data_IF_968961844411
#
_entry.id   IF_968961844411
#
_cell.length_a   1.000
_cell.length_b   1.000
_cell.length_c   1.000
_cell.angle_alpha   90.00
_cell.angle_beta   90.00
_cell.angle_gamma   90.00
#
_symmetry.space_group_name_H-M   'P 1'
#
loop_
_entity.id
_entity.type
_entity.pdbx_description
1 polymer ?
#
# COMPACT_ATOMS: atom_id res chain seq x y z
N UNK A 1 -5.28 1.96 -13.40
CA UNK A 1 -4.85 2.32 -12.54
C UNK A 1 -3.78 3.56 -12.18
N UNK A 2 -3.76 4.29 -10.93
CA UNK A 2 -2.67 5.16 -11.20
C UNK A 2 -1.76 5.10 -9.93
N UNK A 3 -0.68 5.90 -10.53
CA UNK A 3 0.67 5.62 -8.93
C UNK A 3 1.03 7.44 -9.45
N UNK A 4 1.80 7.59 -7.81
CA UNK A 4 2.37 9.40 -7.31
C UNK A 4 3.38 8.88 -6.64
N UNK A 5 4.47 8.98 -7.38
CA UNK A 5 5.74 8.82 -5.90
C UNK A 5 5.76 10.56 -5.31
N UNK A 6 5.55 9.85 -3.59
CA UNK A 6 5.10 10.90 -2.93
C UNK A 6 6.86 11.38 -2.29
N UNK A 7 7.46 10.65 -1.83
CA UNK A 7 9.12 11.02 -1.48
C UNK A 7 10.28 9.88 -2.15
N UNK A 8 11.51 9.89 -2.06
CA UNK A 8 12.66 8.93 -2.13
C UNK A 8 13.27 9.54 -1.32
N UNK A 9 13.95 8.08 -0.50
CA UNK A 9 14.85 8.43 0.33
C UNK A 9 15.71 7.54 -0.05
N UNK A 10 17.18 8.38 -0.23
CA UNK A 10 18.51 6.84 -0.63
C UNK A 10 19.51 7.14 0.54
N UNK A 11 20.00 6.05 1.04
CA UNK A 11 20.79 5.81 2.35
C UNK A 11 21.65 4.88 1.86
N UNK A 12 22.81 4.81 1.14
CA UNK A 12 23.66 3.52 1.37
C UNK A 12 23.05 2.93 0.25
N UNK A 13 23.23 1.27 0.47
CA UNK A 13 22.31 0.32 -0.47
C UNK A 13 20.73 0.27 -0.26
N UNK A 14 20.21 1.40 0.65
CA UNK A 14 18.58 0.94 0.66
C UNK A 14 17.97 2.46 -0.35
N UNK A 15 16.96 2.36 -0.34
CA UNK A 15 16.00 3.10 -0.96
C UNK A 15 14.64 3.60 -0.42
N UNK A 16 14.23 4.23 -0.15
CA UNK A 16 12.65 4.06 0.58
C UNK A 16 12.06 5.28 -0.13
N UNK A 17 10.94 4.26 -1.10
CA UNK A 17 9.93 5.15 -1.62
C UNK A 17 9.07 5.18 -0.80
N UNK A 18 8.34 6.28 -0.59
CA UNK A 18 6.71 6.95 -0.32
C UNK A 18 6.00 7.15 -1.25
N UNK A 19 4.55 6.36 -2.03
CA UNK A 19 3.87 6.84 -2.74
C UNK A 19 2.51 6.29 -2.49
N UNK A 20 1.66 7.30 -3.69
CA UNK A 20 0.04 6.81 -3.71
C UNK A 20 0.25 5.81 -4.70
N UNK A 21 -0.94 5.34 -4.83
CA UNK A 21 -1.85 4.13 -5.68
C UNK A 21 -2.88 4.18 -5.87
N UNK A 22 -3.86 3.70 -6.53
CA UNK A 22 -5.18 3.20 -6.45
C UNK A 22 -5.63 2.95 -7.75
N UNK A 23 -6.89 2.76 -8.32
CA UNK A 23 -7.50 1.35 -8.79
C UNK A 23 -9.15 1.50 -8.49
N UNK A 24 -9.93 1.22 -9.68
CA UNK A 24 -11.21 0.47 -9.41
C UNK A 24 -10.97 -0.91 -8.89
N UNK A 25 -11.39 -1.25 -7.46
CA UNK A 25 -11.17 -2.58 -7.15
C UNK A 25 -12.35 -3.37 -7.92
N UNK A 26 -11.88 -4.55 -8.86
CA UNK A 26 -12.49 -4.68 -10.06
C UNK A 26 -12.51 -6.29 -9.70
N UNK A 27 -11.82 -7.08 -8.58
CA UNK A 27 -11.45 -8.70 -8.65
C UNK A 27 -10.83 -8.79 -6.98
N UNK A 28 -11.06 -9.92 -6.56
CA UNK A 28 -10.82 -10.05 -4.76
C UNK A 28 -9.58 -9.11 -4.49
N UNK A 29 -9.26 -8.97 -3.23
CA UNK A 29 -7.95 -8.08 -2.62
C UNK A 29 -7.55 -9.13 -1.60
N UNK A 30 -6.30 -9.84 -1.17
CA UNK A 30 -5.95 -10.33 -0.08
C UNK A 30 -6.06 -9.61 1.19
N UNK A 31 -6.22 -8.83 2.10
CA UNK A 31 -6.12 -8.24 2.85
C UNK A 31 -5.32 -8.91 4.64
N UNK A 32 -5.23 -8.13 5.53
CA UNK A 32 -5.16 -8.66 6.96
C UNK A 32 -6.69 -8.85 7.64
N UNK A 33 -7.05 -7.86 7.15
CA UNK A 33 -8.62 -8.24 7.81
C UNK A 33 -9.58 -9.72 6.88
N UNK A 34 -8.56 -10.56 6.02
CA UNK A 34 -9.26 -11.47 5.28
C UNK A 34 -9.78 -10.60 4.13
N UNK A 35 -10.17 -11.67 3.23
CA UNK A 35 -10.31 -11.13 1.33
C UNK A 35 -11.79 -10.60 1.46
N UNK A 36 -11.31 -9.33 1.18
CA UNK A 36 -12.41 -8.20 0.47
C UNK A 36 -12.94 -8.50 -1.07
N UNK A 37 -14.28 -9.11 -0.89
CA UNK A 37 -14.52 -9.52 -2.61
C UNK A 37 -14.22 -8.33 -3.59
N UNK A 38 -14.72 -7.96 -4.56
CA UNK A 38 -14.58 -6.70 -5.68
C UNK A 38 -15.76 -5.80 -5.40
N UNK A 39 -15.59 -4.89 -5.31
CA UNK A 39 -16.05 -3.79 -4.40
C UNK A 39 -16.95 -2.97 -5.98
N UNK A 40 -16.52 -2.80 -6.73
CA UNK A 40 -16.44 -1.64 -7.63
C UNK A 40 -16.18 -0.52 -7.60
N UNK A 41 -15.47 -0.22 -6.55
CA UNK A 41 -15.40 1.36 -6.22
C UNK A 41 -14.18 1.68 -6.37
N UNK A 42 -13.59 3.07 -6.06
CA UNK A 42 -12.36 3.43 -5.96
C UNK A 42 -11.79 3.10 -4.89
N UNK A 43 -10.45 2.49 -5.03
CA UNK A 43 -9.86 2.30 -3.38
C UNK A 43 -8.29 3.13 -3.58
N UNK A 44 -7.67 3.30 -3.17
CA UNK A 44 -6.67 4.57 -2.73
C UNK A 44 -5.42 3.55 -1.60
N UNK A 45 -4.05 3.66 -2.10
CA UNK A 45 -3.45 2.93 -0.98
C UNK A 45 -1.84 4.16 -0.89
N UNK A 46 -1.84 4.69 0.21
CA UNK A 46 -0.02 4.99 0.90
C UNK A 46 0.54 3.88 0.78
N UNK A 47 1.84 3.68 0.23
CA UNK A 47 2.19 2.88 0.51
C UNK A 47 3.93 3.38 0.23
N UNK A 48 4.71 3.02 1.74
CA UNK A 48 5.74 2.65 1.46
C UNK A 48 6.82 1.50 1.14
N UNK A 49 7.82 1.56 0.32
CA UNK A 49 8.59 0.37 -0.26
C UNK A 49 10.02 0.43 0.35
N UNK A 50 10.68 0.06 1.42
CA UNK A 50 11.85 -0.22 1.52
C UNK A 50 12.58 -1.45 1.13
N UNK A 51 13.44 -0.23 0.08
CA UNK A 51 14.39 -1.99 -0.97
C UNK A 51 15.96 -1.93 -0.60
N UNK A 52 16.44 -2.81 -0.30
CA UNK A 52 17.79 -3.31 -0.44
C UNK A 52 18.34 -3.59 -1.60
N UNK A 53 19.51 -2.83 -2.39
CA UNK A 53 20.40 -2.94 -3.23
C UNK A 53 21.62 -3.53 -3.00
N UNK A 54 21.60 -4.49 -3.98
CA UNK A 54 23.44 -4.97 -4.13
C UNK A 54 23.80 -4.85 -6.24
N UNK A 55 25.16 -4.49 -6.19
CA UNK A 55 25.29 -4.47 -7.49
C UNK A 55 24.05 -3.45 -8.52
N UNK A 56 23.26 -2.90 -7.60
CA UNK A 56 22.55 -1.72 -8.50
C UNK A 56 21.42 -2.79 -8.80
N UNK A 57 20.87 -3.75 -8.32
CA UNK A 57 19.75 -4.48 -8.23
C UNK A 57 19.14 -4.69 -7.23
N UNK A 58 17.67 -4.76 -7.13
CA UNK A 58 16.79 -4.70 -5.89
C UNK A 58 16.90 -6.12 -5.64
N UNK A 59 17.05 -6.29 -4.39
CA UNK A 59 17.28 -7.78 -3.60
C UNK A 59 16.76 -8.09 -2.86
N UNK A 60 16.05 -7.33 -2.18
CA UNK A 60 15.05 -7.23 -0.86
C UNK A 60 14.04 -5.93 -0.98
N UNK A 61 12.96 -6.38 -0.52
CA UNK A 61 12.02 -5.76 -0.70
C UNK A 61 10.92 -5.77 0.98
N UNK A 62 11.14 -4.34 1.41
CA UNK A 62 10.09 -4.68 2.69
C UNK A 62 8.75 -3.37 2.07
N UNK A 63 7.56 -4.13 2.37
CA UNK A 63 6.78 -3.03 2.11
C UNK A 63 5.71 -2.90 3.21
N UNK A 64 5.18 -1.47 3.31
CA UNK A 64 4.20 -1.19 4.09
C UNK A 64 3.24 0.05 3.95
N UNK A 65 2.14 -0.60 3.61
CA UNK A 65 0.77 0.14 2.94
C UNK A 65 -0.12 0.01 4.19
N UNK A 66 -0.98 1.45 3.86
CA UNK A 66 -2.10 2.04 4.80
C UNK A 66 -3.49 1.13 4.25
N UNK A 67 -3.05 -0.19 4.85
CA UNK A 67 -4.55 -1.10 4.36
C UNK A 67 -5.68 -0.65 5.18
N UNK A 68 -5.74 -0.05 6.74
CA UNK A 68 -6.60 -0.04 7.31
C UNK A 68 -7.61 1.29 7.15
N UNK A 69 -6.60 2.37 6.46
CA UNK A 69 -7.45 3.43 5.88
C UNK A 69 -7.96 2.67 4.29
N UNK A 70 -7.21 2.41 3.36
CA UNK A 70 -7.75 1.82 2.72
C UNK A 70 -9.77 1.29 2.93
N UNK A 71 -8.94 0.69 3.62
CA UNK A 71 -10.57 -0.70 3.69
C UNK A 71 -11.41 0.13 4.43
N UNK A 72 -11.28 1.34 5.59
CA UNK A 72 -12.25 2.13 6.14
C UNK A 72 -12.98 2.81 4.97
N UNK A 73 -11.77 3.53 4.23
CA UNK A 73 -12.66 4.30 2.43
C UNK A 73 -13.59 3.68 1.85
N UNK A 74 -13.79 2.18 1.71
CA UNK A 74 -14.63 1.25 1.16
C UNK A 74 -15.79 0.51 2.34
N UNK A 75 -15.78 1.23 3.68
CA UNK A 75 -16.71 0.63 4.62
C UNK A 75 -16.51 -1.09 4.83
N UNK A 76 -15.55 -1.48 4.85
CA UNK A 76 -14.51 -3.33 5.08
C UNK A 76 -14.25 -3.49 6.11
N UNK A 77 -14.01 -2.24 7.03
CA UNK A 77 -13.59 -2.28 8.52
C UNK A 77 -14.41 -0.46 8.93
N UNK A 78 -14.87 -0.64 10.40
CA UNK A 78 -14.89 0.12 11.49
C UNK A 78 -13.76 0.45 12.47
N UNK A 79 -13.38 1.91 12.45
CA UNK A 79 -13.23 2.39 13.37
C UNK A 79 -13.49 2.62 14.69
N UNK A 80 -13.52 1.86 16.14
CA UNK A 80 -14.28 1.55 17.16
C UNK A 80 -13.09 2.63 17.97
N UNK A 81 -14.40 3.97 18.64
CA UNK A 81 -13.01 4.27 19.54
C UNK A 81 -12.66 3.44 21.04
N UNK A 82 -11.80 3.58 21.85
CA UNK A 82 -11.48 2.79 22.86
C UNK A 82 -12.55 2.98 24.22
N UNK A 83 -13.05 1.99 24.34
CA UNK A 83 -14.36 1.80 25.56
C UNK A 83 -13.47 1.83 26.88
#
# INVERSE_FOLDING_TARGET
>A
MQRQVVSVVEAGDRVVVAFRMGGRHVGPLPTSAGPLPATGRRVELRVVDDLTLTGGRITGISVVADELGALAAVDAVRLVPPG
#
